data_IF_549765386875
#
_entry.id   IF_549765386875
#
_cell.length_a   1.000
_cell.length_b   1.000
_cell.length_c   1.000
_cell.angle_alpha   90.00
_cell.angle_beta   90.00
_cell.angle_gamma   90.00
#
_symmetry.space_group_name_H-M   'P 1'
#
loop_
_entity.id
_entity.type
_entity.pdbx_description
1 polymer ?
#
# COMPACT_ATOMS: atom_id res chain seq x y z
N UNK A 1 0.63 11.71 -14.17
CA UNK A 1 1.02 11.16 -13.53
C UNK A 1 1.75 9.69 -14.16
N UNK A 2 2.25 10.29 -15.54
CA UNK A 2 3.01 10.21 -16.61
C UNK A 2 3.92 9.55 -16.21
N UNK A 3 4.74 10.53 -15.62
CA UNK A 3 6.64 10.63 -15.32
C UNK A 3 6.41 10.44 -13.78
N UNK A 4 6.66 8.84 -13.24
CA UNK A 4 6.89 8.48 -11.97
C UNK A 4 8.85 8.29 -11.86
N UNK A 5 9.00 9.18 -11.03
CA UNK A 5 10.36 9.43 -10.78
C UNK A 5 10.94 8.53 -9.25
N UNK A 6 11.56 7.90 -9.54
CA UNK A 6 11.88 6.86 -8.89
C UNK A 6 13.15 6.02 -9.58
N UNK A 7 13.72 4.57 -8.70
CA UNK A 7 14.24 3.85 -9.11
C UNK A 7 12.93 2.65 -9.85
N UNK A 8 13.95 1.70 -10.74
CA UNK A 8 12.68 0.90 -11.44
C UNK A 8 12.33 0.30 -10.69
N UNK A 9 12.62 -0.61 -8.99
CA UNK A 9 12.02 -1.56 -8.42
C UNK A 9 11.07 -0.44 -7.50
N UNK A 10 10.90 0.83 -7.37
CA UNK A 10 9.97 1.72 -6.40
C UNK A 10 8.75 2.18 -7.38
N UNK A 11 9.18 2.00 -8.96
CA UNK A 11 8.21 2.31 -10.07
C UNK A 11 7.28 1.17 -10.68
N UNK A 12 7.79 -0.03 -10.24
CA UNK A 12 7.30 -1.09 -10.15
C UNK A 12 6.53 -1.41 -8.86
N UNK A 13 6.63 -1.19 -7.92
CA UNK A 13 5.71 -1.57 -6.74
C UNK A 13 4.53 -0.37 -6.88
N UNK A 14 4.99 1.09 -7.31
CA UNK A 14 3.80 1.75 -7.61
C UNK A 14 2.56 1.54 -8.56
N UNK A 15 3.54 0.97 -9.59
CA UNK A 15 2.50 0.66 -10.85
C UNK A 15 1.38 -0.27 -10.21
N UNK A 16 2.15 -1.27 -9.22
CA UNK A 16 1.04 -2.80 -8.75
C UNK A 16 0.14 -2.02 -7.78
N UNK A 17 0.39 -0.90 -6.83
CA UNK A 17 -0.32 -0.41 -5.98
C UNK A 17 -1.60 -0.09 -6.79
N UNK A 18 -1.37 0.77 -7.70
CA UNK A 18 -2.30 1.32 -8.35
C UNK A 18 -3.49 0.42 -9.00
N UNK A 19 -3.15 -1.01 -9.12
CA UNK A 19 -3.86 -2.08 -9.52
C UNK A 19 -5.18 -2.42 -8.46
N UNK A 20 -4.60 -2.39 -7.01
CA UNK A 20 -5.04 -2.84 -5.79
C UNK A 20 -6.36 -2.13 -6.00
N UNK A 21 -7.64 -2.94 -6.20
CA UNK A 21 -8.98 -2.31 -6.37
C UNK A 21 -9.92 -1.43 -4.85
N UNK A 22 -10.63 -0.53 -4.95
CA UNK A 22 -10.81 -0.01 -3.62
C UNK A 22 -11.65 -0.55 -3.08
N UNK A 23 -11.61 -0.79 -1.47
CA UNK A 23 -12.22 -1.85 -0.93
C UNK A 23 -11.68 -3.28 -0.51
N UNK A 24 -10.50 -3.22 -1.18
CA UNK A 24 -9.71 -4.47 -0.91
C UNK A 24 -7.94 -3.90 -0.85
N UNK A 25 -7.50 -5.40 0.08
CA UNK A 25 -6.34 -4.75 0.72
C UNK A 25 -5.31 -5.98 0.32
N UNK A 26 -4.12 -5.59 0.41
CA UNK A 26 -2.66 -6.46 0.16
C UNK A 26 -2.09 -6.45 1.41
N UNK A 27 -1.23 -7.29 1.26
CA UNK A 27 0.00 -7.19 2.48
C UNK A 27 1.00 -6.90 1.57
N UNK A 28 2.23 -6.46 2.61
CA UNK A 28 3.16 -5.75 2.21
C UNK A 28 3.99 -7.37 1.47
N UNK A 29 3.80 -7.84 1.91
CA UNK A 29 4.46 -9.23 1.65
C UNK A 29 3.37 -9.85 0.31
N UNK A 30 2.41 -9.54 0.06
CA UNK A 30 1.61 -9.98 -1.46
C UNK A 30 2.58 -9.01 -1.97
N UNK A 31 2.49 -7.86 -1.82
CA UNK A 31 3.04 -7.08 -3.15
C UNK A 31 4.57 -7.36 -3.75
N UNK A 32 5.04 -7.32 -2.32
CA UNK A 32 6.82 -8.60 -2.44
C UNK A 32 6.47 -10.03 -3.63
N UNK A 33 5.77 -10.34 -3.48
CA UNK A 33 5.39 -11.49 -4.36
C UNK A 33 4.79 -11.19 -5.82
N UNK A 34 3.68 -10.51 -6.03
CA UNK A 34 3.31 -10.12 -7.17
C UNK A 34 4.37 -9.15 -8.27
N UNK A 35 5.30 -8.64 -7.10
CA UNK A 35 6.36 -8.02 -8.66
C UNK A 35 8.01 -8.41 -8.89
N UNK A 36 7.49 -9.84 -8.31
CA UNK A 36 8.52 -11.65 -7.88
C UNK A 36 9.82 -11.17 -7.29
N UNK A 37 9.57 -10.21 -6.32
CA UNK A 37 10.69 -10.37 -5.50
C UNK A 37 9.82 -10.56 -3.76
N UNK A 38 10.17 -12.28 -3.41
CA UNK A 38 9.35 -12.70 -2.47
C UNK A 38 10.38 -11.88 -1.23
N UNK A 39 11.47 -12.35 -1.52
CA UNK A 39 11.94 -11.39 -0.13
C UNK A 39 12.71 -10.55 -0.03
N UNK A 40 11.91 -9.44 -0.81
CA UNK A 40 12.21 -7.91 -0.90
C UNK A 40 10.97 -6.85 0.06
N UNK A 41 10.79 -7.82 0.89
CA UNK A 41 9.60 -7.18 1.94
C UNK A 41 10.24 -5.77 2.13
N UNK A 42 10.53 -5.43 3.21
CA UNK A 42 11.66 -4.30 3.55
C UNK A 42 11.75 -3.52 2.34
N UNK A 43 12.44 -3.57 1.21
CA UNK A 43 12.27 -3.02 0.47
C UNK A 43 11.74 -2.40 -0.42
N UNK A 44 10.39 -2.97 -0.44
CA UNK A 44 8.75 -2.79 -0.75
C UNK A 44 8.07 -2.00 0.31
N UNK A 45 8.11 -1.79 1.24
CA UNK A 45 8.19 -0.96 2.27
C UNK A 45 7.96 0.34 2.35
N UNK A 46 9.73 0.34 2.13
CA UNK A 46 10.39 1.60 1.99
C UNK A 46 9.62 1.98 0.93
N UNK A 47 9.70 1.25 -0.50
CA UNK A 47 9.29 2.18 -1.42
C UNK A 47 8.05 2.46 -1.56
N UNK A 48 6.92 2.18 -0.59
CA UNK A 48 5.56 2.61 -0.53
C UNK A 48 5.73 4.03 0.49
N UNK A 49 6.53 3.76 1.09
CA UNK A 49 6.83 4.96 1.85
C UNK A 49 7.20 6.27 1.32
N UNK A 50 7.70 6.27 0.54
CA UNK A 50 8.39 7.19 -0.48
C UNK A 50 7.17 7.43 -1.69
N UNK A 51 6.01 6.97 -1.78
CA UNK A 51 4.83 7.15 -2.80
C UNK A 51 5.00 8.49 -2.96
N UNK A 52 4.97 9.25 -4.32
CA UNK A 52 5.01 10.66 -4.33
C UNK A 52 4.01 10.61 -4.83
N UNK A 53 2.71 10.26 -4.68
CA UNK A 53 0.73 10.62 -4.60
C UNK A 53 0.23 9.85 -4.74
N UNK A 54 0.02 10.02 -2.85
CA UNK A 54 -0.76 9.66 -1.94
C UNK A 54 -1.75 10.24 -2.16
N UNK A 55 -2.89 9.99 -1.98
CA UNK A 55 -3.79 8.63 -2.28
C UNK A 55 -4.11 8.10 -4.16
N UNK A 56 -3.89 9.02 -4.85
CA UNK A 56 -3.96 8.45 -6.30
C UNK A 56 -3.10 7.10 -6.50
N UNK A 57 -1.88 6.97 -5.75
CA UNK A 57 -1.29 5.43 -5.89
C UNK A 57 -1.87 5.20 -4.58
N UNK A 58 -2.79 4.02 -4.27
CA UNK A 58 -2.91 4.00 -3.07
C UNK A 58 -2.32 2.81 -2.14
N UNK A 59 -1.06 3.66 -2.10
CA UNK A 59 -0.57 3.14 -0.81
C UNK A 59 -1.11 3.05 0.70
N UNK A 60 -2.39 3.75 0.84
CA UNK A 60 -3.25 2.94 2.13
C UNK A 60 -4.10 1.79 2.23
N UNK A 61 -4.08 1.37 0.69
CA UNK A 61 -4.14 -0.45 0.83
C UNK A 61 -3.30 -1.04 0.86
N UNK A 62 -2.11 -1.14 1.44
CA UNK A 62 -1.26 -2.28 2.13
C UNK A 62 -0.94 -2.24 3.51
N UNK A 63 -1.31 -3.16 3.77
CA UNK A 63 -0.81 -3.46 5.57
C UNK A 63 -0.33 -4.71 5.67
N UNK A 64 0.16 -4.51 7.19
CA UNK A 64 1.08 -6.15 7.52
C UNK A 64 -0.14 -7.10 7.96
N UNK A 65 1.36 -8.46 7.64
CA UNK A 65 0.56 -9.54 7.30
C UNK A 65 -0.07 -10.41 8.92
N UNK A 66 -0.16 -9.50 9.54
CA UNK A 66 -0.54 -9.48 10.95
C UNK A 66 -1.88 -9.06 11.25
N UNK A 67 -2.79 -8.31 10.25
CA UNK A 67 -3.54 -7.75 10.20
C UNK A 67 -3.48 -6.04 11.06
N UNK A 68 -2.28 -5.70 11.24
CA UNK A 68 -2.23 -4.40 11.82
C UNK A 68 -2.06 -3.32 10.23
N UNK A 69 -2.03 -1.95 10.78
CA UNK A 69 -2.50 -1.00 9.53
C UNK A 69 -0.79 -0.80 8.81
N UNK A 70 0.19 -0.89 9.47
CA UNK A 70 1.44 -0.28 8.94
C UNK A 70 1.59 1.28 9.22
N UNK A 71 1.95 1.60 8.84
CA UNK A 71 2.43 2.91 8.44
C UNK A 71 1.58 3.81 7.04
N UNK A 72 2.03 4.76 7.17
CA UNK A 72 1.38 5.70 6.06
C UNK A 72 2.29 7.33 5.94
N UNK A 73 2.70 7.54 4.64
CA UNK A 73 3.82 8.33 4.27
C UNK A 73 3.02 9.78 3.98
N UNK A 74 2.02 9.85 3.49
CA UNK A 74 1.25 10.72 3.20
C UNK A 74 0.69 11.25 4.21
N UNK A 75 0.03 12.76 3.89
CA UNK A 75 0.19 14.31 4.79
C UNK A 75 -0.95 13.39 6.19
N UNK A 76 -0.65 13.43 7.06
CA UNK A 76 -1.19 13.13 8.24
C UNK A 76 -1.19 12.38 8.78
N UNK A 77 -0.65 11.31 8.15
CA UNK A 77 -0.10 10.13 8.70
C UNK A 77 -0.84 8.79 8.94
N UNK A 78 -0.98 8.24 9.90
CA UNK A 78 -1.41 7.10 10.29
C UNK A 78 -3.70 7.40 10.07
N UNK A 79 -3.54 8.43 10.79
CA UNK A 79 -4.96 9.46 10.97
C UNK A 79 -5.73 9.44 9.70
N UNK A 80 -4.90 9.89 8.44
CA UNK A 80 -5.01 10.00 7.45
C UNK A 80 -5.85 8.63 6.57
N UNK A 81 -4.68 7.56 7.18
CA UNK A 81 -4.51 6.02 6.40
C UNK A 81 -6.12 5.36 6.86
N UNK A 82 -6.22 5.85 8.22
CA UNK A 82 -7.30 5.24 8.75
C UNK A 82 -8.76 5.80 7.96
N UNK A 83 -8.85 6.95 7.78
CA UNK A 83 -9.95 7.91 7.29
C UNK A 83 -10.08 7.59 6.22
N UNK A 84 -8.90 7.38 5.12
CA UNK A 84 -8.93 6.80 3.54
C UNK A 84 -9.77 5.27 3.61
N UNK A 85 -9.26 4.25 4.31
CA UNK A 85 -9.95 3.39 4.72
C UNK A 85 -11.38 3.07 5.21
N UNK A 86 -11.90 3.88 5.92
CA UNK A 86 -13.26 4.00 6.20
C UNK A 86 -14.15 4.96 5.17
N UNK A 87 -13.37 5.73 4.51
CA UNK A 87 -13.96 6.17 3.32
C UNK A 87 -14.26 4.88 2.35
N UNK A 88 -13.92 4.01 2.26
CA UNK A 88 -13.62 2.66 1.42
C UNK A 88 -14.33 1.69 1.82
N UNK A 89 -15.22 1.72 2.78
CA UNK A 89 -15.81 0.92 3.90
C UNK A 89 -15.04 -0.13 4.05
N UNK A 90 -13.93 0.03 4.38
CA UNK A 90 -12.90 -0.86 5.39
C UNK A 90 -13.23 -1.11 6.76
N UNK A 91 -13.73 -2.12 7.29
CA UNK A 91 -13.75 -2.16 9.19
C UNK A 91 -12.75 -2.17 9.42
N UNK A 92 -12.21 -1.43 10.38
CA UNK A 92 -10.43 -1.31 11.08
C UNK A 92 -10.07 -2.54 12.19
N UNK A 93 -11.06 -2.74 12.56
CA UNK A 93 -10.30 -3.90 13.28
C UNK A 93 -10.96 -5.31 12.68
N UNK A 94 -11.23 -5.40 11.37
CA UNK A 94 -11.07 -6.26 10.63
C UNK A 94 -10.33 -6.03 9.43
N UNK A 95 -9.62 -5.82 9.37
CA UNK A 95 -8.58 -5.72 8.24
C UNK A 95 -8.07 -7.06 7.78
N UNK A 96 -8.25 -8.36 8.20
CA UNK A 96 -7.64 -9.17 7.33
C UNK A 96 -8.61 -9.70 6.29
N UNK A 97 -9.67 -9.32 6.56
CA UNK A 97 -11.39 -9.70 6.10
C UNK A 97 -10.78 -9.37 4.47
N UNK A 98 -10.31 -7.89 4.38
CA UNK A 98 -10.20 -7.65 2.80
C UNK A 98 -9.15 -7.78 2.25
N UNK A 99 -8.22 -8.83 2.74
CA UNK A 99 -6.96 -9.11 2.39
C UNK A 99 -7.45 -10.45 1.10
N UNK A 100 -7.15 -9.98 -0.59
CA UNK A 100 -6.98 -11.13 -1.20
C UNK A 100 -6.08 -11.58 -1.60
#
# INVERSE_FOLDING_TARGET
>A
MKNLKGTKFEIKVWNYLKKIPKGKLRTYSQVAIAINKPFAVRAVANAIGKNPFPPIIPCHRVVRSDGSLGGYSGKGGITTKKMLLIKEKIVLNQLLKYIT
#
